data_IF_542375565708
#
_entry.id   IF_542375565708
#
_cell.length_a   1.000
_cell.length_b   1.000
_cell.length_c   1.000
_cell.angle_alpha   90.00
_cell.angle_beta   90.00
_cell.angle_gamma   90.00
#
_symmetry.space_group_name_H-M   'P 1'
#
loop_
_entity.id
_entity.type
_entity.pdbx_description
1 polymer ?
#
# COMPACT_ATOMS: atom_id res chain seq x y z
N UNK A 1 -11.46 -56.75 -19.75
CA UNK A 1 -9.53 -56.46 -20.14
C UNK A 1 -8.98 -54.82 -20.04
N UNK A 2 -8.62 -55.09 -18.97
CA UNK A 2 -7.24 -55.57 -18.50
C UNK A 2 -6.30 -54.66 -18.91
N UNK A 3 -5.15 -54.06 -19.11
CA UNK A 3 -4.19 -53.87 -17.76
C UNK A 3 -4.28 -52.17 -17.18
N UNK A 4 -3.89 -51.82 -15.98
CA UNK A 4 -2.78 -51.98 -15.41
C UNK A 4 -1.33 -51.68 -15.54
N UNK A 5 -0.68 -50.94 -15.02
CA UNK A 5 1.04 -51.05 -14.50
C UNK A 5 1.80 -49.50 -15.58
N UNK A 6 2.50 -49.10 -15.06
CA UNK A 6 3.97 -48.88 -13.82
C UNK A 6 4.35 -48.00 -13.50
N UNK A 7 4.86 -47.77 -12.29
CA UNK A 7 5.39 -46.81 -11.64
C UNK A 7 6.73 -47.30 -11.52
N UNK A 8 7.88 -46.28 -12.34
CA UNK A 8 9.21 -46.32 -11.70
C UNK A 8 9.97 -45.22 -12.16
N UNK A 9 10.86 -44.36 -12.11
CA UNK A 9 12.23 -44.97 -10.66
C UNK A 9 12.37 -43.33 -10.86
N UNK A 10 12.87 -43.61 -9.28
CA UNK A 10 14.20 -43.23 -8.39
C UNK A 10 15.61 -43.32 -9.54
N UNK A 11 16.42 -43.03 -8.98
CA UNK A 11 18.15 -42.86 -9.73
C UNK A 11 18.34 -41.51 -9.29
N UNK A 12 19.46 -41.77 -8.22
CA UNK A 12 21.09 -41.34 -8.60
C UNK A 12 22.28 -42.22 -7.95
N UNK A 13 23.03 -42.90 -8.95
CA UNK A 13 23.83 -44.27 -8.31
C UNK A 13 25.09 -43.10 -8.40
N UNK A 14 25.80 -42.75 -6.96
CA UNK A 14 26.92 -43.14 -6.19
C UNK A 14 28.74 -42.75 -7.05
N UNK A 15 29.32 -42.62 -6.06
CA UNK A 15 29.78 -43.56 -5.12
C UNK A 15 30.72 -42.79 -3.56
N UNK A 16 30.52 -43.64 -2.54
CA UNK A 16 31.50 -44.15 -1.05
C UNK A 16 32.42 -42.72 -0.88
N UNK A 17 32.38 -43.14 0.80
CA UNK A 17 33.63 -43.42 1.34
C UNK A 17 33.22 -43.87 2.49
N UNK A 18 33.18 -44.42 3.26
CA UNK A 18 33.57 -44.86 4.74
C UNK A 18 34.31 -44.33 5.30
N UNK A 19 33.95 -43.90 6.75
CA UNK A 19 34.89 -43.93 7.73
C UNK A 19 34.48 -44.30 8.94
N UNK A 20 34.28 -45.36 9.61
CA UNK A 20 33.65 -46.13 11.15
C UNK A 20 34.55 -44.98 12.45
N UNK A 21 33.96 -44.09 13.13
CA UNK A 21 34.44 -43.75 14.25
C UNK A 21 33.51 -43.23 15.11
N UNK A 22 33.04 -44.47 16.15
CA UNK A 22 32.11 -44.09 17.27
C UNK A 22 32.75 -43.70 18.53
N UNK A 23 32.37 -42.71 19.17
CA UNK A 23 32.49 -42.02 20.70
C UNK A 23 31.21 -41.42 21.03
N UNK A 24 30.45 -42.13 21.98
CA UNK A 24 29.26 -41.51 23.10
C UNK A 24 30.16 -40.76 23.47
N UNK A 25 29.03 -39.20 23.56
CA UNK A 25 29.28 -38.50 24.76
C UNK A 25 28.38 -37.64 24.89
N UNK A 26 27.05 -38.06 25.88
CA UNK A 26 26.31 -37.63 27.11
C UNK A 26 26.55 -35.79 27.50
N UNK A 27 26.21 -35.42 26.95
CA UNK A 27 25.86 -33.98 27.96
C UNK A 27 24.37 -33.76 27.61
N UNK A 28 23.94 -33.42 28.82
CA UNK A 28 22.16 -32.79 29.26
C UNK A 28 22.13 -31.42 28.97
N UNK A 29 20.96 -31.11 28.60
CA UNK A 29 20.58 -29.66 28.12
C UNK A 29 20.64 -28.33 29.23
N UNK A 30 20.98 -27.38 28.54
CA UNK A 30 21.49 -26.47 29.35
C UNK A 30 21.48 -25.17 28.92
N UNK A 31 20.43 -24.30 28.50
CA UNK A 31 19.98 -22.43 29.02
C UNK A 31 18.99 -21.94 28.01
N UNK A 32 17.33 -22.24 28.27
CA UNK A 32 17.01 -20.99 27.55
C UNK A 32 17.43 -19.90 27.60
N UNK A 33 17.37 -19.43 26.06
CA UNK A 33 17.64 -17.83 26.13
C UNK A 33 16.51 -17.25 27.02
N UNK A 34 16.27 -16.26 28.04
CA UNK A 34 15.27 -15.26 28.81
C UNK A 34 15.39 -14.43 27.59
N UNK A 35 14.25 -14.03 26.83
CA UNK A 35 13.46 -13.25 25.63
C UNK A 35 13.73 -12.16 27.37
N UNK A 36 14.26 -10.94 26.77
CA UNK A 36 14.01 -9.60 26.79
C UNK A 36 12.51 -9.57 26.26
N UNK A 37 12.17 -8.57 26.80
CA UNK A 37 10.50 -8.33 26.79
C UNK A 37 11.02 -7.02 26.13
N UNK A 38 11.38 -6.64 25.14
CA UNK A 38 11.81 -5.11 24.54
C UNK A 38 9.95 -4.85 23.79
N UNK A 39 9.55 -4.45 24.78
CA UNK A 39 8.47 -3.12 24.54
C UNK A 39 9.36 -2.10 24.08
N UNK A 40 9.39 -2.24 22.60
CA UNK A 40 9.82 -1.14 21.84
C UNK A 40 8.50 -0.37 21.32
N UNK A 41 8.17 0.47 22.52
CA UNK A 41 7.86 1.46 21.97
C UNK A 41 8.92 2.75 21.33
N UNK A 42 8.90 2.90 20.34
CA UNK A 42 9.88 3.80 19.43
C UNK A 42 9.06 4.90 18.99
N UNK A 43 8.72 5.47 20.21
CA UNK A 43 7.63 6.93 20.42
C UNK A 43 9.67 7.63 20.37
N UNK A 44 9.76 7.54 18.63
CA UNK A 44 10.76 8.69 18.85
C UNK A 44 10.99 9.49 16.94
N UNK A 45 10.07 9.56 16.58
CA UNK A 45 9.78 10.48 15.25
C UNK A 45 9.60 11.60 16.06
N UNK A 46 10.49 12.95 16.23
CA UNK A 46 10.32 14.06 16.50
C UNK A 46 9.23 14.39 16.63
N UNK A 47 7.96 14.92 17.81
CA UNK A 47 6.93 15.35 17.87
C UNK A 47 6.67 16.42 16.93
N UNK A 48 6.34 16.86 16.23
CA UNK A 48 6.58 17.98 15.23
C UNK A 48 5.41 18.97 15.93
N UNK A 49 6.01 19.88 16.01
CA UNK A 49 4.53 21.07 16.94
C UNK A 49 3.61 21.51 15.45
N UNK A 50 2.69 20.17 15.32
CA UNK A 50 1.89 20.89 14.20
C UNK A 50 0.69 21.52 14.50
N UNK A 51 0.14 21.64 15.89
CA UNK A 51 -0.97 22.27 16.17
C UNK A 51 -1.73 21.26 15.81
N UNK A 52 -3.30 22.05 15.28
CA UNK A 52 -4.04 21.10 14.90
C UNK A 52 -4.21 20.76 13.61
N UNK A 53 -4.79 19.25 13.66
CA UNK A 53 -5.09 18.44 12.58
C UNK A 53 -5.89 19.41 11.45
N UNK A 54 -6.00 19.01 10.31
CA UNK A 54 -6.73 19.98 8.96
C UNK A 54 -7.85 19.36 9.27
N UNK A 55 -8.68 19.93 9.34
CA UNK A 55 -10.37 19.81 9.20
C UNK A 55 -11.08 19.25 7.83
N UNK A 56 -11.32 18.29 7.46
CA UNK A 56 -12.47 18.29 5.84
C UNK A 56 -13.35 18.52 6.07
N UNK A 57 -13.71 19.09 4.99
CA UNK A 57 -15.24 19.54 5.00
C UNK A 57 -16.35 18.23 4.94
N UNK A 58 -17.72 18.37 5.27
CA UNK A 58 -18.57 17.77 5.67
C UNK A 58 -18.52 16.42 4.44
N UNK A 59 -18.55 15.09 4.64
CA UNK A 59 -19.08 14.10 3.47
C UNK A 59 -17.70 14.07 2.81
N UNK A 60 -16.72 14.74 3.11
CA UNK A 60 -15.31 14.28 2.58
C UNK A 60 -14.31 13.51 3.11
N UNK A 61 -13.86 12.71 2.15
CA UNK A 61 -12.57 11.65 2.70
C UNK A 61 -11.32 11.85 1.91
N UNK A 62 -10.36 11.72 2.68
CA UNK A 62 -9.34 11.86 2.43
C UNK A 62 -8.54 9.96 2.51
N UNK A 63 -8.25 10.14 1.15
CA UNK A 63 -7.95 8.11 0.46
C UNK A 63 -6.71 8.66 -0.10
N UNK A 64 -5.54 7.12 0.33
CA UNK A 64 -4.49 7.07 -0.55
C UNK A 64 -5.00 5.67 -0.97
N UNK A 65 -4.67 5.34 -2.68
CA UNK A 65 -5.23 4.15 -3.39
C UNK A 65 -3.56 3.74 -3.18
N UNK A 66 -4.60 2.00 -2.73
CA UNK A 66 -3.67 0.93 -1.97
C UNK A 66 -2.60 0.09 -3.08
N UNK A 67 -3.32 0.11 -4.17
CA UNK A 67 -3.07 -0.29 -5.53
C UNK A 67 -3.06 0.41 -7.23
N UNK A 68 -2.72 0.06 -8.07
CA UNK A 68 -2.50 1.11 -9.14
C UNK A 68 -4.30 1.23 -9.48
N UNK A 69 -4.81 1.85 -9.56
CA UNK A 69 -6.33 2.05 -9.71
C UNK A 69 -6.79 1.32 -10.86
N UNK A 70 -8.01 0.87 -11.49
CA UNK A 70 -8.67 0.18 -12.47
C UNK A 70 -9.69 1.13 -13.15
N UNK A 71 -10.15 0.30 -14.65
CA UNK A 71 -11.45 1.08 -15.16
C UNK A 71 -12.66 1.00 -14.19
N UNK A 72 -13.01 2.06 -13.48
CA UNK A 72 -13.90 2.13 -12.72
C UNK A 72 -14.06 1.97 -11.64
N UNK A 73 -12.36 1.74 -11.15
CA UNK A 73 -12.57 1.71 -9.35
C UNK A 73 -11.57 1.83 -9.21
N UNK A 74 -11.93 2.28 -7.59
CA UNK A 74 -10.19 2.78 -6.70
C UNK A 74 -10.55 1.59 -5.31
N UNK A 75 -9.31 1.01 -5.10
CA UNK A 75 -9.08 0.47 -3.68
C UNK A 75 -8.12 1.06 -3.28
N UNK A 76 -8.68 1.70 -1.99
CA UNK A 76 -8.28 2.78 -1.29
C UNK A 76 -8.44 2.71 0.40
N UNK A 77 -7.03 3.35 1.11
CA UNK A 77 -7.18 3.17 2.29
C UNK A 77 -7.83 4.27 2.94
N UNK A 78 -8.21 4.65 4.19
CA UNK A 78 -8.24 5.82 4.81
C UNK A 78 -7.15 6.69 4.97
N UNK A 79 -7.24 7.84 4.41
CA UNK A 79 -6.02 8.56 4.57
C UNK A 79 -6.31 9.62 5.86
N UNK A 80 -5.14 9.29 6.81
CA UNK A 80 -5.64 10.17 8.02
C UNK A 80 -3.98 11.19 8.17
N UNK A 81 -4.11 12.68 8.73
CA UNK A 81 -3.24 13.30 8.73
C UNK A 81 -1.97 12.77 9.88
N UNK A 82 -0.95 13.21 9.33
CA UNK A 82 0.52 12.31 10.25
C UNK A 82 1.04 13.46 10.48
N UNK A 83 1.45 14.13 11.94
CA UNK A 83 2.46 15.27 11.80
C UNK A 83 3.91 14.38 11.78
N UNK A 84 4.56 15.32 10.90
CA UNK A 84 5.90 15.31 10.59
C UNK A 84 6.65 16.67 11.23
N UNK A 85 7.84 16.77 11.63
CA UNK A 85 8.24 17.48 11.87
C UNK A 85 8.36 18.88 11.24
N UNK A 86 7.81 18.96 10.18
CA UNK A 86 7.89 20.13 9.04
C UNK A 86 6.36 20.47 9.09
N UNK A 87 5.10 19.22 8.69
CA UNK A 87 4.18 19.38 8.41
C UNK A 87 2.45 18.67 8.57
N UNK A 88 1.57 18.78 8.79
CA UNK A 88 0.43 17.62 8.20
C UNK A 88 0.28 16.91 7.17
N UNK A 89 0.91 15.36 6.69
CA UNK A 89 0.85 14.95 5.75
C UNK A 89 -0.36 14.06 6.02
N UNK A 90 -1.09 13.59 4.89
CA UNK A 90 -1.79 12.35 4.98
C UNK A 90 -1.38 11.56 4.19
N UNK A 91 -1.49 10.24 4.79
CA UNK A 91 -1.37 8.64 4.92
C UNK A 91 -2.45 8.06 4.72
N UNK A 92 -2.37 6.77 4.18
CA UNK A 92 -3.24 5.72 4.13
C UNK A 92 -3.04 4.80 5.22
N UNK A 93 -4.17 4.39 5.74
CA UNK A 93 -4.10 3.85 7.23
C UNK A 93 -5.37 2.38 7.08
N UNK A 94 -5.23 1.36 7.86
CA UNK A 94 -5.89 0.43 8.04
C UNK A 94 -5.89 -0.46 6.68
N UNK A 95 -7.30 -1.04 6.32
CA UNK A 95 -7.27 -2.15 5.58
C UNK A 95 -8.01 -0.97 4.19
N UNK A 96 -7.73 -1.08 2.87
CA UNK A 96 -7.93 -1.03 1.83
C UNK A 96 -9.53 -1.38 1.62
N UNK A 97 -10.22 -0.41 1.27
CA UNK A 97 -11.56 -0.42 0.38
C UNK A 97 -11.79 -0.09 -0.70
N UNK A 98 -12.96 -1.22 -1.06
CA UNK A 98 -12.93 -1.27 -3.31
C UNK A 98 -14.20 0.43 -2.92
N UNK A 99 -14.04 1.13 -3.60
CA UNK A 99 -15.43 1.88 -4.00
C UNK A 99 -15.26 1.80 -5.59
N UNK A 100 -16.94 2.00 -6.30
CA UNK A 100 -16.83 2.44 -7.69
C UNK A 100 -17.16 3.79 -7.84
N UNK A 101 -16.70 4.10 -9.42
CA UNK A 101 -16.48 5.45 -9.98
C UNK A 101 -18.52 5.32 -10.42
N UNK A 102 -19.23 6.93 -9.55
CA UNK A 102 -20.28 7.01 -10.25
C UNK A 102 -20.43 7.29 -11.53
N UNK A 103 -21.63 7.41 -12.28
CA UNK A 103 -21.67 7.44 -13.86
C UNK A 103 -21.37 9.02 -14.42
N UNK A 104 -21.28 9.95 -13.27
CA UNK A 104 -20.93 11.61 -13.36
C UNK A 104 -19.80 11.57 -12.69
N UNK A 105 -19.04 11.18 -12.26
CA UNK A 105 -18.19 11.74 -11.34
C UNK A 105 -16.99 12.86 -11.77
N UNK A 106 -17.19 13.57 -10.77
CA UNK A 106 -16.07 14.92 -11.00
C UNK A 106 -14.81 14.52 -10.51
N UNK A 107 -13.64 14.64 -11.70
CA UNK A 107 -12.31 14.25 -11.36
C UNK A 107 -11.69 15.58 -11.79
N UNK A 108 -10.77 15.39 -10.81
CA UNK A 108 -9.65 16.85 -10.49
C UNK A 108 -8.56 16.38 -10.30
N UNK A 109 -7.61 16.84 -11.27
CA UNK A 109 -6.34 16.61 -11.20
C UNK A 109 -5.50 17.98 -11.01
N UNK A 110 -4.22 17.50 -9.56
CA UNK A 110 -3.52 18.68 -9.40
C UNK A 110 -2.37 19.30 -10.30
N UNK A 111 -2.60 20.64 -10.50
CA UNK A 111 -1.46 20.97 -11.20
C UNK A 111 -0.60 21.88 -10.64
N UNK A 112 -0.79 22.00 -9.19
CA UNK A 112 0.32 22.84 -9.07
C UNK A 112 -0.06 23.37 -7.24
N UNK A 113 0.58 23.95 -6.35
CA UNK A 113 -0.52 24.88 -4.93
C UNK A 113 -1.51 24.91 -5.26
N UNK A 114 -2.53 24.51 -4.79
CA UNK A 114 -3.96 25.00 -4.32
C UNK A 114 -4.48 25.48 -5.85
N UNK A 115 -4.30 24.21 -6.87
CA UNK A 115 -4.54 24.85 -8.33
C UNK A 115 -5.27 23.23 -9.29
N UNK A 116 -6.18 22.91 -9.19
CA UNK A 116 -6.68 22.07 -10.24
C UNK A 116 -7.19 21.67 -11.55
N UNK A 117 -7.46 20.78 -12.26
CA UNK A 117 -7.90 20.76 -13.69
C UNK A 117 -9.01 20.03 -13.37
N UNK A 118 -10.12 19.84 -14.01
CA UNK A 118 -11.26 19.09 -14.03
C UNK A 118 -10.77 17.99 -15.72
N UNK A 119 -10.91 16.81 -14.87
CA UNK A 119 -10.12 15.46 -16.13
C UNK A 119 -11.99 14.52 -16.07
N UNK A 120 -11.78 13.90 -17.48
CA UNK A 120 -12.52 12.55 -17.25
C UNK A 120 -11.65 11.51 -16.19
N UNK A 121 -12.38 11.12 -15.75
CA UNK A 121 -12.20 9.64 -14.96
C UNK A 121 -10.99 9.09 -15.39
N UNK A 122 -11.40 8.77 -16.67
CA UNK A 122 -10.65 7.87 -17.31
C UNK A 122 -8.84 8.30 -17.15
N UNK A 123 -9.01 9.42 -17.32
CA UNK A 123 -7.39 10.31 -17.17
C UNK A 123 -7.07 10.31 -15.65
N UNK A 124 -8.10 10.38 -14.49
CA UNK A 124 -7.55 10.44 -13.17
C UNK A 124 -7.07 9.04 -12.77
N UNK A 125 -7.76 8.23 -12.83
CA UNK A 125 -7.24 7.01 -12.94
C UNK A 125 -5.87 6.16 -13.29
N UNK A 126 -5.54 6.89 -14.95
CA UNK A 126 -4.35 6.45 -15.19
C UNK A 126 -3.42 7.49 -14.50
N UNK A 127 -3.80 8.40 -14.24
CA UNK A 127 -2.51 9.02 -13.63
C UNK A 127 -2.38 8.94 -12.42
N UNK A 128 -2.88 8.48 -11.74
CA UNK A 128 -2.92 7.80 -10.26
C UNK A 128 -1.65 6.55 -10.72
N UNK A 129 -2.44 5.80 -11.38
CA UNK A 129 -1.47 4.42 -11.49
C UNK A 129 -0.29 4.51 -12.16
N UNK A 130 -0.02 5.57 -13.13
CA UNK A 130 1.50 6.10 -13.58
C UNK A 130 1.90 6.32 -12.44
N UNK A 131 1.50 7.26 -11.60
CA UNK A 131 2.28 8.00 -10.14
C UNK A 131 2.76 6.88 -9.75
N UNK A 132 1.45 5.54 -9.48
CA UNK A 132 2.42 4.59 -8.33
C UNK A 132 3.17 3.45 -9.28
N UNK A 133 3.52 3.54 -11.02
CA UNK A 133 3.89 2.55 -11.53
C UNK A 133 5.30 3.12 -12.36
N UNK A 134 5.20 3.95 -12.81
CA UNK A 134 5.98 4.76 -13.94
C UNK A 134 5.60 6.41 -14.22
N UNK A 135 6.19 7.24 -12.86
CA UNK A 135 6.44 8.21 -13.11
C UNK A 135 6.58 9.19 -14.33
N UNK A 136 7.50 8.47 -14.89
CA UNK A 136 7.88 9.30 -16.22
C UNK A 136 7.14 9.66 -17.23
N UNK A 137 5.82 8.74 -17.22
CA UNK A 137 4.73 9.03 -17.94
C UNK A 137 4.10 9.86 -18.06
N UNK A 138 4.09 10.67 -16.83
CA UNK A 138 3.01 11.79 -16.02
C UNK A 138 3.86 13.01 -16.79
N UNK A 139 2.97 13.28 -17.61
CA UNK A 139 3.25 14.89 -18.32
C UNK A 139 2.67 15.94 -17.79
N UNK A 140 3.93 16.91 -18.27
CA UNK A 140 2.65 18.33 -17.59
C UNK A 140 1.40 18.78 -18.28
N UNK A 141 0.88 19.33 -17.52
CA UNK A 141 0.90 19.99 -16.41
C UNK A 141 0.84 19.64 -14.78
N UNK A 142 0.63 18.22 -15.05
CA UNK A 142 0.48 17.31 -14.08
C UNK A 142 1.70 16.84 -13.35
N UNK A 143 1.73 16.42 -11.82
CA UNK A 143 3.23 15.96 -11.40
C UNK A 143 2.45 14.92 -10.30
N UNK A 144 3.18 13.58 -9.56
CA UNK A 144 2.77 12.82 -8.94
C UNK A 144 2.97 13.38 -7.41
N UNK A 145 2.03 13.67 -7.04
CA UNK A 145 1.52 14.35 -5.54
C UNK A 145 1.35 13.75 -4.15
N UNK A 146 1.65 12.54 -4.17
CA UNK A 146 2.07 11.46 -2.66
C UNK A 146 0.82 10.86 -3.13
N UNK A 147 -0.20 10.65 -4.21
CA UNK A 147 -1.27 9.87 -4.14
C UNK A 147 -2.39 9.89 -3.25
N UNK A 148 -2.46 11.07 -2.80
CA UNK A 148 -3.92 11.42 -2.11
C UNK A 148 -4.96 12.04 -2.81
N UNK A 149 -6.03 11.32 -2.11
CA UNK A 149 -7.51 12.30 -3.59
C UNK A 149 -8.13 12.55 -2.04
N UNK A 150 -8.54 13.81 -2.16
CA UNK A 150 -10.04 14.07 -1.63
C UNK A 150 -11.72 13.65 -2.45
N UNK A 151 -12.17 12.81 -1.71
CA UNK A 151 -13.17 11.67 -2.47
C UNK A 151 -14.44 12.62 -1.85
N UNK A 152 -15.49 12.21 -2.26
CA UNK A 152 -17.06 12.30 -2.07
C UNK A 152 -17.65 11.21 -2.30
N UNK A 153 -18.53 10.68 -1.19
CA UNK A 153 -19.49 9.57 -1.96
C UNK A 153 -20.87 9.93 -2.17
N UNK A 154 -21.66 9.06 -2.66
CA UNK A 154 -23.30 9.16 -3.16
C UNK A 154 -24.05 9.17 -1.97
N UNK A 155 -25.06 8.49 -2.15
CA UNK A 155 -25.72 7.92 -1.37
C UNK A 155 -26.26 5.98 -1.83
N UNK A 156 -25.39 6.01 -2.87
CA UNK A 156 -25.09 4.07 -3.03
C UNK A 156 -23.21 4.03 -2.56
N UNK A 157 -22.68 5.31 -2.00
CA UNK A 157 -21.49 4.51 -2.13
C UNK A 157 -20.90 5.11 -2.77
N UNK A 158 -20.75 5.36 -3.70
CA UNK A 158 -20.27 5.53 -4.91
C UNK A 158 -19.70 7.04 -4.82
N UNK A 159 -18.41 7.05 -5.64
CA UNK A 159 -17.37 8.31 -5.65
C UNK A 159 -17.85 8.59 -6.83
N UNK A 160 -18.70 10.09 -6.11
CA UNK A 160 -19.04 11.10 -7.02
C UNK A 160 -18.20 12.42 -7.23
N UNK A 161 -17.73 12.41 -6.39
CA UNK A 161 -16.44 13.63 -6.98
C UNK A 161 -14.95 12.69 -6.20
N UNK A 162 -13.85 13.35 -7.19
CA UNK A 162 -12.72 12.72 -6.81
C UNK A 162 -11.36 13.75 -7.25
N UNK A 163 -10.55 13.96 -6.09
CA UNK A 163 -9.53 15.49 -6.18
C UNK A 163 -8.07 15.00 -5.87
N UNK A 164 -7.16 14.94 -6.85
CA UNK A 164 -5.50 14.85 -6.27
C UNK A 164 -5.65 16.44 -5.50
N UNK A 165 -4.98 15.91 -4.35
CA UNK A 165 -4.40 16.80 -3.59
C UNK A 165 -3.28 16.86 -3.59
N UNK A 166 -2.44 18.28 -3.96
CA UNK A 166 -1.43 18.73 -4.07
C UNK A 166 -0.20 18.77 -3.15
N UNK A 167 0.99 18.09 -3.13
CA UNK A 167 1.82 18.09 -2.29
C UNK A 167 3.10 18.27 -3.24
N UNK A 168 3.76 18.88 -2.33
CA UNK A 168 5.14 19.26 -3.18
C UNK A 168 6.30 18.45 -3.10
#
# INVERSE_FOLDING_TARGET
MAALGAVTSCGPEDPYDDNAGGSKASAQPSKKPTTPSDDSSDDAAGSGDCGTPPKLPAGHKMVEPAVPPSKGSLSAKDAKPVCTPNDWIYHGQGKAKYYLFAGDVKAELATGAGKTKSVPVGQLWMHAGDCMTNQSAVKAPYSCSGNIYDITLDSEGEINSIKEIWHP
#
